data_IF_503889646494
#
_entry.id   IF_503889646494
#
_cell.length_a   1.000
_cell.length_b   1.000
_cell.length_c   1.000
_cell.angle_alpha   90.00
_cell.angle_beta   90.00
_cell.angle_gamma   90.00
#
_symmetry.space_group_name_H-M   'P 1'
#
loop_
_entity.id
_entity.type
_entity.pdbx_description
1 polymer ?
#
# COMPACT_ATOMS: atom_id res chain seq x y z
N UNK A 1 23.30 1.13 -8.01
CA UNK A 1 22.49 0.04 -8.57
C UNK A 1 20.97 0.69 -8.08
N UNK A 2 19.87 -0.22 -8.60
CA UNK A 2 18.56 0.05 -8.88
C UNK A 2 18.10 -0.43 -7.06
N UNK A 3 17.23 0.61 -6.30
CA UNK A 3 16.43 0.34 -5.22
C UNK A 3 15.36 -0.18 -4.69
N UNK A 4 14.99 -0.65 -4.85
CA UNK A 4 13.08 -0.58 -4.69
C UNK A 4 12.41 -0.49 -3.61
N UNK A 5 11.98 1.26 -3.83
CA UNK A 5 11.32 2.17 -2.83
C UNK A 5 9.74 2.38 -2.88
N UNK A 6 8.90 2.33 -1.55
CA UNK A 6 7.55 2.71 -1.29
C UNK A 6 7.47 3.78 -1.38
N UNK A 7 6.64 4.42 -2.32
CA UNK A 7 5.77 5.39 -1.71
C UNK A 7 4.64 6.00 -1.22
N UNK A 8 4.29 5.50 0.35
CA UNK A 8 3.22 4.94 1.09
C UNK A 8 2.38 6.01 0.98
N UNK A 9 2.23 7.31 0.75
CA UNK A 9 1.37 8.41 0.76
C UNK A 9 0.48 8.41 -0.41
N UNK A 10 1.03 7.41 -1.46
CA UNK A 10 0.19 6.81 -2.74
C UNK A 10 -0.41 5.99 -2.37
N UNK A 11 -0.78 5.21 -1.31
CA UNK A 11 -1.24 4.36 -1.18
C UNK A 11 -2.93 3.81 -1.26
N UNK A 12 -3.41 3.23 -2.01
CA UNK A 12 -4.90 3.45 -2.18
C UNK A 12 -5.71 2.35 -1.41
N UNK A 13 -4.86 1.39 -0.35
CA UNK A 13 -4.85 0.60 0.66
C UNK A 13 -6.24 -0.88 -0.24
N UNK A 14 -5.59 -0.72 -1.31
CA UNK A 14 -6.08 -2.38 -2.09
C UNK A 14 -5.85 -3.97 -1.55
N UNK A 15 -4.56 -3.32 -0.42
CA UNK A 15 -3.89 -4.66 -0.32
C UNK A 15 -3.11 -5.80 -1.10
N UNK A 16 -3.44 -5.58 -2.39
CA UNK A 16 -2.56 -6.35 -3.38
C UNK A 16 -1.31 -6.47 -3.20
N UNK A 17 -0.08 -5.85 -2.97
CA UNK A 17 1.32 -6.09 -2.64
C UNK A 17 1.30 -6.76 -1.21
N UNK A 18 0.26 -6.78 -0.31
CA UNK A 18 0.48 -7.87 0.69
C UNK A 18 0.07 -9.76 0.33
N UNK A 19 -0.91 -9.29 -1.12
CA UNK A 19 -1.61 -10.52 -1.33
C UNK A 19 -0.88 -11.40 -2.40
N UNK A 20 -0.09 -10.29 -3.43
CA UNK A 20 0.43 -10.66 -4.12
C UNK A 20 2.04 -10.89 -4.80
N UNK A 21 2.44 -10.64 -3.36
CA UNK A 21 3.96 -10.63 -3.55
C UNK A 21 4.34 -12.10 -3.34
N UNK A 22 4.97 -12.80 -4.50
CA UNK A 22 5.16 -14.40 -4.52
C UNK A 22 6.40 -14.56 -3.57
N UNK A 23 7.09 -13.76 -3.18
CA UNK A 23 7.89 -13.67 -1.50
C UNK A 23 7.40 -13.66 -0.48
N UNK A 24 6.10 -12.90 -0.42
CA UNK A 24 6.02 -12.42 0.49
C UNK A 24 6.75 -11.33 1.68
N UNK A 25 7.53 -10.60 1.24
CA UNK A 25 8.32 -9.58 1.93
C UNK A 25 7.60 -8.18 1.71
N UNK A 26 6.80 -8.00 1.36
CA UNK A 26 5.81 -6.81 1.98
C UNK A 26 4.47 -6.83 3.05
N UNK A 27 4.47 -6.55 4.44
CA UNK A 27 3.61 -6.85 5.06
C UNK A 27 2.51 -4.92 4.94
N UNK A 28 1.26 -5.21 4.92
CA UNK A 28 0.28 -4.09 4.83
C UNK A 28 -0.09 -4.50 5.86
N UNK A 29 0.33 -2.76 6.68
CA UNK A 29 -0.58 -2.50 8.05
C UNK A 29 -0.98 -1.54 7.73
N UNK A 30 -2.22 -0.92 8.71
CA UNK A 30 -2.93 0.11 8.60
C UNK A 30 -2.67 1.65 9.22
N UNK A 31 -2.58 2.38 8.39
CA UNK A 31 -2.47 3.79 8.69
C UNK A 31 -2.51 4.39 9.69
N UNK A 32 -1.96 5.51 10.39
CA UNK A 32 -2.72 6.79 11.07
C UNK A 32 -4.09 7.07 10.82
N UNK A 33 -5.06 6.96 11.25
CA UNK A 33 -6.54 7.62 11.09
C UNK A 33 -6.61 8.46 10.00
N UNK A 34 -7.20 8.78 8.97
CA UNK A 34 -7.60 9.55 7.93
C UNK A 34 -6.21 9.64 7.05
N UNK A 35 -5.50 8.68 7.06
CA UNK A 35 -4.41 8.68 5.68
C UNK A 35 -5.53 7.67 4.74
N UNK A 36 -5.03 7.23 3.54
CA UNK A 36 -5.54 6.87 2.27
C UNK A 36 -6.46 7.62 1.43
N UNK A 37 -7.38 7.01 0.28
CA UNK A 37 -8.09 7.53 -0.63
C UNK A 37 -9.62 7.94 -0.29
N UNK A 38 -9.89 9.18 -0.45
CA UNK A 38 -11.18 9.55 -0.17
C UNK A 38 -12.22 9.26 -1.41
N UNK A 39 -13.21 8.51 -1.60
CA UNK A 39 -13.88 7.57 -2.55
C UNK A 39 -15.05 8.87 -2.56
N UNK A 40 -15.20 9.60 -2.76
CA UNK A 40 -16.38 10.85 -3.36
C UNK A 40 -17.80 10.47 -4.07
N UNK A 41 -17.72 9.44 -4.96
CA UNK A 41 -18.39 8.48 -5.83
C UNK A 41 -18.05 7.00 -5.98
N UNK A 42 -17.34 6.47 -5.49
CA UNK A 42 -17.09 5.01 -5.74
C UNK A 42 -18.20 4.01 -4.65
#
# INVERSE_FOLDING_TARGET
GVRFQINAQNCVHCKTCDIKDPNQNITWITPEGGGGPNYVNM
#
